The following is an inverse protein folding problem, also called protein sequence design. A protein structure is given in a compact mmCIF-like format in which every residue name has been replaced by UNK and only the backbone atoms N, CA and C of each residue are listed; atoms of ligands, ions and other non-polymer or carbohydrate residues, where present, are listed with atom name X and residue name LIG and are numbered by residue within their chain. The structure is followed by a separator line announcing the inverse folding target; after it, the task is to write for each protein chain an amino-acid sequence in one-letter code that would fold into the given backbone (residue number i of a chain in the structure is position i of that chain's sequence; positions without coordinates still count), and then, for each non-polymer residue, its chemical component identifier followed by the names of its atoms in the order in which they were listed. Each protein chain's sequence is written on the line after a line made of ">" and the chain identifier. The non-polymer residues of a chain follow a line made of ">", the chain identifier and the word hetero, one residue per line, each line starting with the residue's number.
data_IF_603662192807
#
_entry.id   IF_603662192807
#
_cell.length_a   1.000
_cell.length_b   1.000
_cell.length_c   1.000
_cell.angle_alpha   90.00
_cell.angle_beta   90.00
_cell.angle_gamma   90.00
#
_symmetry.space_group_name_H-M   'P 1'
#
loop_
_entity.id
_entity.type
_entity.pdbx_description
1 polymer ?
#
# COMPACT_ATOMS: atom_id res chain seq x y z
N UNK A 1 4.74 -16.84 46.19
CA UNK A 1 5.50 -15.70 45.73
C UNK A 1 5.32 -15.85 44.59
N UNK A 2 4.05 -15.45 43.26
CA UNK A 2 4.21 -15.99 41.81
C UNK A 2 4.16 -14.59 41.22
N UNK A 3 5.07 -14.46 40.58
CA UNK A 3 5.31 -13.19 39.60
C UNK A 3 3.71 -13.18 38.33
N UNK A 4 2.78 -13.24 38.65
CA UNK A 4 2.00 -13.06 37.63
C UNK A 4 2.55 -12.20 36.12
N UNK A 5 2.75 -12.84 35.29
CA UNK A 5 3.40 -12.05 34.10
C UNK A 5 2.57 -11.59 33.22
N UNK A 6 2.70 -9.96 33.53
CA UNK A 6 1.51 -9.43 33.12
C UNK A 6 1.53 -8.79 31.60
N UNK A 7 2.12 -9.67 31.04
CA UNK A 7 2.19 -9.84 28.98
C UNK A 7 1.07 -9.57 28.37
N UNK A 8 -0.19 -10.31 28.96
CA UNK A 8 -1.18 -10.32 27.91
C UNK A 8 -2.57 -9.65 29.01
N UNK A 9 -3.08 -8.57 28.19
CA UNK A 9 -4.21 -8.00 28.77
C UNK A 9 -4.21 -6.77 28.38
N UNK A 10 -3.72 -6.27 27.01
CA UNK A 10 -4.31 -5.15 26.75
C UNK A 10 -5.52 -5.40 25.80
N UNK A 11 -6.76 -4.70 26.60
CA UNK A 11 -7.89 -5.14 26.32
C UNK A 11 -8.06 -4.37 25.11
N UNK A 12 -8.66 -5.02 23.74
CA UNK A 12 -8.56 -4.84 23.10
C UNK A 12 -9.60 -3.49 22.64
N UNK A 13 -8.67 -2.17 22.69
CA UNK A 13 -8.56 -1.06 22.34
C UNK A 13 -9.76 -0.99 21.34
N UNK A 14 -10.88 -0.10 21.51
CA UNK A 14 -11.86 0.18 20.95
C UNK A 14 -11.23 0.41 19.11
N UNK A 15 -11.50 -0.59 18.14
CA UNK A 15 -10.96 -0.29 17.11
C UNK A 15 -11.00 0.74 16.39
N UNK A 16 -10.47 2.27 17.15
CA UNK A 16 -10.97 3.39 16.24
C UNK A 16 -11.22 3.56 15.11
N UNK A 17 -12.32 3.24 14.38
CA UNK A 17 -12.61 3.63 12.94
C UNK A 17 -12.29 5.02 12.66
N UNK A 18 -11.71 4.66 11.58
CA UNK A 18 -11.18 5.82 10.71
C UNK A 18 -12.09 6.79 10.08
N UNK A 19 -12.28 7.43 10.76
CA UNK A 19 -12.96 8.56 9.70
C UNK A 19 -12.92 8.21 8.57
N UNK A 20 -14.36 8.14 7.85
CA UNK A 20 -14.40 8.06 6.17
C UNK A 20 -13.54 9.03 5.54
N UNK A 21 -13.73 10.56 5.80
CA UNK A 21 -13.11 11.18 4.61
C UNK A 21 -11.28 11.09 5.02
N UNK A 22 -10.81 10.90 6.35
CA UNK A 22 -9.43 11.02 6.73
C UNK A 22 -8.93 9.60 5.77
N UNK A 23 -9.62 8.36 6.00
CA UNK A 23 -9.44 7.56 4.96
C UNK A 23 -9.21 7.61 3.83
N UNK A 24 -9.70 8.37 2.96
CA UNK A 24 -10.49 8.91 1.27
C UNK A 24 -9.14 9.31 1.35
N UNK A 25 -8.92 10.37 1.75
CA UNK A 25 -7.53 11.00 1.78
C UNK A 25 -6.25 10.91 1.92
N UNK A 26 -6.15 9.60 3.04
CA UNK A 26 -4.79 9.66 3.30
C UNK A 26 -4.52 8.11 1.77
N UNK A 27 -6.11 7.70 1.39
CA UNK A 27 -5.35 6.55 0.38
C UNK A 27 -5.52 7.53 -1.23
N UNK A 28 -5.73 8.68 -1.44
CA UNK A 28 -5.66 9.34 -2.38
C UNK A 28 -4.47 9.80 -2.28
N UNK A 29 -3.86 10.24 -1.62
CA UNK A 29 -2.25 10.40 -1.38
C UNK A 29 -1.65 9.21 -1.86
N UNK A 30 -1.78 8.42 -1.20
CA UNK A 30 -1.10 6.83 -1.57
C UNK A 30 -0.93 6.69 -3.09
N UNK A 31 -2.04 6.72 -3.64
CA UNK A 31 -2.38 6.76 -5.27
C UNK A 31 -1.96 7.62 -5.67
N UNK A 32 -1.92 8.73 -5.88
CA UNK A 32 -0.98 9.61 -6.68
C UNK A 32 0.56 9.50 -6.42
N UNK A 33 1.09 9.27 -4.89
CA UNK A 33 2.23 8.80 -4.84
C UNK A 33 2.71 7.42 -5.37
N UNK A 34 1.74 6.24 -5.82
CA UNK A 34 2.17 4.79 -6.43
C UNK A 34 2.40 5.33 -7.76
N UNK A 35 1.27 6.44 -8.23
CA UNK A 35 1.30 6.87 -9.82
C UNK A 35 0.71 5.52 -10.76
N UNK A 36 1.09 5.63 -11.92
CA UNK A 36 0.82 4.63 -12.99
C UNK A 36 1.28 2.91 -12.73
N UNK A 37 1.02 1.74 -13.04
CA UNK A 37 1.49 0.32 -13.28
C UNK A 37 2.12 0.20 -14.32
N UNK A 38 3.25 0.41 -14.50
CA UNK A 38 4.64 -0.29 -15.07
C UNK A 38 4.31 -1.15 -15.91
N UNK A 39 3.40 -2.24 -15.66
CA UNK A 39 3.18 -3.27 -16.44
C UNK A 39 1.40 -4.04 -15.93
N UNK A 40 1.34 -4.92 -17.20
CA UNK A 40 -0.27 -5.05 -17.34
C UNK A 40 -1.00 -5.18 -16.07
N UNK A 41 -0.24 -6.19 -15.12
CA UNK A 41 -0.92 -6.72 -13.93
C UNK A 41 -1.12 -5.34 -12.83
N UNK A 42 0.01 -4.83 -12.66
CA UNK A 42 0.06 -3.59 -11.49
C UNK A 42 -1.48 -2.49 -12.71
N UNK A 43 -1.77 -2.31 -13.91
CA UNK A 43 -2.67 -1.30 -14.25
C UNK A 43 -3.99 -2.13 -14.04
N UNK A 44 -4.23 -3.46 -14.53
CA UNK A 44 -5.28 -3.85 -14.08
C UNK A 44 -5.84 -4.00 -12.55
N UNK A 45 -4.72 -4.03 -11.94
CA UNK A 45 -4.97 -3.81 -10.29
C UNK A 45 -5.70 -2.76 -9.81
N UNK A 46 -4.79 -1.43 -10.42
CA UNK A 46 -5.14 -0.06 -10.00
C UNK A 46 -6.50 0.13 -10.76
N UNK A 47 -7.16 -0.28 -11.94
CA UNK A 47 -7.81 -0.20 -12.80
C UNK A 47 -9.09 -0.96 -11.42
N UNK A 48 -8.93 -2.12 -10.91
CA UNK A 48 -10.14 -2.34 -10.48
C UNK A 48 -10.13 -1.78 -8.87
N UNK A 49 -8.83 -0.84 -8.50
CA UNK A 49 -9.22 -0.24 -7.40
C UNK A 49 -9.83 1.00 -7.77
N UNK A 50 -9.59 2.19 -8.33
CA UNK A 50 -10.41 2.69 -8.97
C UNK A 50 -11.47 2.63 -9.65
N UNK A 51 -12.18 1.56 -10.25
CA UNK A 51 -13.77 1.06 -10.16
C UNK A 51 -14.46 0.67 -9.15
N UNK A 52 -13.78 0.58 -7.71
CA UNK A 52 -14.22 0.12 -6.35
C UNK A 52 -14.64 -1.25 -5.89
N UNK A 53 -13.87 -2.13 -7.22
CA UNK A 53 -13.61 -3.52 -6.90
C UNK A 53 -12.42 -4.40 -6.33
N UNK A 54 -12.71 -3.51 -4.71
CA UNK A 54 -11.60 -4.00 -3.83
C UNK A 54 -11.60 -5.37 -3.78
N UNK A 55 -12.29 -6.68 -3.92
CA UNK A 55 -12.07 -7.88 -3.91
C UNK A 55 -11.42 -8.21 -5.10
N UNK A 56 -11.41 -7.58 -6.19
CA UNK A 56 -10.75 -8.48 -7.70
C UNK A 56 -9.58 -7.62 -7.85
N UNK A 57 -9.22 -6.26 -7.08
CA UNK A 57 -7.99 -5.52 -7.05
C UNK A 57 -6.74 -6.68 -6.13
N UNK A 58 -7.38 -6.65 -4.71
CA UNK A 58 -6.93 -7.63 -4.15
C UNK A 58 -6.26 -8.96 -4.87
N UNK A 59 -7.02 -9.99 -5.37
CA UNK A 59 -7.23 -10.61 -6.09
C UNK A 59 -6.19 -10.85 -6.97
N UNK A 60 -6.11 -9.69 -8.02
CA UNK A 60 -4.78 -9.60 -8.73
C UNK A 60 -3.80 -9.42 -8.14
N UNK A 61 -3.57 -8.93 -6.93
CA UNK A 61 -2.20 -8.85 -6.34
C UNK A 61 -1.80 -9.64 -5.81
N UNK A 62 -2.53 -10.95 -5.58
CA UNK A 62 -1.81 -12.44 -4.84
C UNK A 62 -1.39 -12.86 -6.13
N UNK A 63 -0.82 -12.15 -7.26
CA UNK A 63 -0.11 -13.20 -8.74
C UNK A 63 1.07 -12.91 -8.24
N UNK A 64 1.23 -12.06 -7.73
CA UNK A 64 2.77 -11.26 -7.34
C UNK A 64 2.93 -10.75 -6.21
N UNK A 65 2.65 -11.19 -4.98
CA UNK A 65 3.22 -11.02 -3.77
C UNK A 65 4.37 -9.88 -3.47
N UNK A 66 5.61 -10.52 -4.52
CA UNK A 66 7.08 -9.72 -3.79
C UNK A 66 7.02 -8.16 -4.50
N UNK A 67 5.81 -7.80 -5.12
CA UNK A 67 5.57 -6.74 -5.86
C UNK A 67 5.35 -5.41 -5.01
N UNK A 68 6.34 -4.49 -4.77
CA UNK A 68 5.89 -3.71 -3.80
C UNK A 68 4.75 -2.70 -4.40
N UNK A 69 4.43 -2.37 -5.52
CA UNK A 69 3.46 -1.82 -5.99
C UNK A 69 2.33 -2.68 -5.82
N UNK A 70 1.91 -3.69 -5.97
CA UNK A 70 0.89 -4.82 -5.93
C UNK A 70 0.33 -5.10 -4.53
N UNK A 71 1.40 -5.00 -3.42
CA UNK A 71 0.95 -4.90 -1.95
C UNK A 71 0.74 -3.55 -1.68
N UNK A 72 1.36 -2.53 -2.04
CA UNK A 72 0.73 -1.35 -1.72
C UNK A 72 -0.84 -1.31 -2.28
N UNK A 73 -1.03 -1.51 -3.67
CA UNK A 73 -2.47 -1.46 -4.25
C UNK A 73 -3.62 -2.41 -3.04
N UNK A 74 -3.17 -4.01 -2.63
CA UNK A 74 -3.88 -4.69 -1.95
C UNK A 74 -3.96 -4.05 -0.44
N UNK A 75 -3.24 -3.23 0.02
CA UNK A 75 -3.03 -2.98 1.68
C UNK A 75 -4.11 -1.53 1.31
N UNK A 76 -4.41 -0.76 0.41
CA UNK A 76 -5.08 0.49 0.18
C UNK A 76 -6.81 -0.21 -0.14
N UNK A 77 -6.44 -1.42 -0.71
CA UNK A 77 -7.98 -2.43 -0.81
C UNK A 77 -8.50 -2.65 -0.16
N UNK A 78 -7.85 -3.37 1.19
CA UNK A 78 -8.10 -3.84 2.54
C UNK A 78 -9.02 -2.95 3.24
N UNK A 79 -7.91 -1.06 3.66
CA UNK A 79 -8.14 -0.33 4.37
C UNK A 79 -9.55 0.04 3.62
N UNK A 80 -10.13 0.48 2.72
CA UNK A 80 -11.49 0.42 1.80
C UNK A 80 -12.46 -0.95 2.48
N UNK A 81 -11.76 -1.86 2.54
CA UNK A 81 -13.07 -3.31 2.65
C UNK A 81 -13.02 -2.93 4.30
N UNK A 82 -11.98 -2.66 5.28
CA UNK A 82 -12.23 -3.07 6.62
C UNK A 82 -11.62 -1.58 7.56
N UNK A 83 -12.44 -0.61 7.68
CA UNK A 83 -11.94 0.38 8.37
C UNK A 83 -11.61 0.44 10.07
N UNK A 84 -11.93 -0.81 10.11
CA UNK A 84 -11.52 -1.16 11.77
C UNK A 84 -9.67 -1.41 11.70
N UNK A 85 -9.45 -2.25 10.83
CA UNK A 85 -7.69 -2.08 10.45
C UNK A 85 -7.08 -1.46 9.53
N UNK A 86 -7.75 -0.41 9.01
CA UNK A 86 -7.08 0.64 8.19
C UNK A 86 -5.81 1.44 8.84
N UNK A 87 -5.56 1.94 9.78
CA UNK A 87 -4.38 2.25 10.54
C UNK A 87 -3.28 1.61 9.96
N UNK A 88 -3.12 0.18 10.57
CA UNK A 88 -1.75 -0.79 10.26
C UNK A 88 -1.89 -1.03 9.01
N UNK A 89 -3.13 -1.47 7.97
CA UNK A 89 -3.04 -1.41 6.90
C UNK A 89 -2.12 -0.14 6.27
N UNK A 90 -2.56 0.96 6.62
CA UNK A 90 -1.98 2.24 5.40
C UNK A 90 -1.50 2.49 5.69
N UNK A 91 -0.46 1.87 6.82
CA UNK A 91 1.11 1.96 7.35
C UNK A 91 2.01 1.51 6.26
N UNK A 92 1.48 0.37 6.27
CA UNK A 92 2.01 -0.70 5.22
C UNK A 92 1.69 -0.60 3.81
N UNK A 93 0.75 -0.11 3.67
CA UNK A 93 0.67 0.95 2.24
C UNK A 93 2.03 2.03 1.97
N UNK A 94 1.95 2.92 2.90
CA UNK A 94 2.91 3.60 3.00
C UNK A 94 4.16 3.79 3.03
N UNK A 95 4.68 2.31 3.41
CA UNK A 95 5.98 1.39 3.36
C UNK A 95 5.81 1.32 1.91
N UNK A 96 5.38 0.70 1.16
CA UNK A 96 5.25 -0.01 -0.07
C UNK A 96 5.36 1.05 -1.28
N UNK A 97 4.97 2.00 -1.20
CA UNK A 97 4.18 3.22 -1.96
C UNK A 97 5.93 3.77 -1.43
N UNK A 98 6.59 4.01 -0.66
CA UNK A 98 7.87 4.98 -0.45
C UNK A 98 8.86 4.12 -0.99
N UNK A 99 8.94 2.33 -1.60
CA UNK A 99 9.51 1.41 -2.13
C UNK A 99 9.66 1.82 -3.36
N UNK A 100 8.41 1.71 -3.66
CA UNK A 100 8.09 2.19 -5.35
C UNK A 100 8.77 3.37 -5.95
N UNK A 101 8.90 4.00 -5.28
CA UNK A 101 8.64 5.84 -5.33
C UNK A 101 10.67 5.67 -5.05
N UNK A 102 11.44 4.98 -4.27
CA UNK A 102 12.80 4.87 -4.38
C UNK A 102 13.24 4.10 -5.33
N UNK A 103 12.64 3.33 -5.83
CA UNK A 103 12.55 2.45 -7.28
C UNK A 103 13.15 3.09 -8.55
N UNK A 104 11.62 3.82 -8.65
CA UNK A 104 11.67 4.78 -9.35
C UNK A 104 12.13 5.69 -9.92
N UNK A 105 12.91 6.19 -8.87
CA UNK A 105 13.93 7.40 -8.59
C UNK A 105 15.04 6.73 -8.70
N UNK A 106 15.44 5.35 -8.42
CA UNK A 106 16.62 4.89 -8.86
C UNK A 106 16.96 4.77 -10.01
N UNK A 107 15.80 4.14 -10.70
CA UNK A 107 15.73 4.04 -12.52
C UNK A 107 15.91 5.07 -13.14
N UNK A 108 15.01 6.29 -12.79
CA UNK A 108 15.17 7.27 -13.74
C UNK A 108 16.84 8.26 -13.41
N UNK A 109 17.40 8.32 -12.02
CA UNK A 109 18.60 8.41 -11.95
C UNK A 109 19.93 7.73 -12.85
N UNK A 110 20.04 6.07 -12.55
CA UNK A 110 20.08 5.52 -13.61
C UNK A 110 20.65 5.67 -15.27
N UNK A 111 19.43 6.01 -15.50
CA UNK A 111 19.01 5.98 -17.53
C UNK A 111 19.56 7.81 -17.90
N UNK A 112 19.44 8.79 -16.80
CA UNK A 112 20.20 10.16 -16.84
C UNK A 112 22.04 10.01 -17.00
N UNK A 113 22.48 8.89 -15.89
CA UNK A 113 23.95 8.75 -16.10
C UNK A 113 24.05 8.38 -17.37
N UNK A 114 23.77 7.12 -17.79
CA UNK A 114 24.03 6.63 -19.20
C UNK A 114 23.75 7.42 -20.36
N UNK A 115 22.85 8.18 -20.17
CA UNK A 115 22.85 9.92 -21.28
C UNK A 115 24.00 9.56 -21.24
N UNK A 116 24.36 10.51 -20.77
CA UNK A 116 25.28 11.27 -19.84
C UNK A 116 27.20 10.73 -20.78
N UNK A 117 27.12 9.44 -20.38
CA UNK A 117 28.16 8.49 -20.91
C UNK A 117 27.98 8.10 -22.32
N UNK A 118 26.92 8.52 -22.55
CA UNK A 118 26.89 8.12 -24.40
C UNK A 118 26.75 9.22 -25.15
N UNK A 119 26.62 10.64 -24.51
CA UNK A 119 26.73 11.82 -25.24
C UNK A 119 28.20 12.55 -25.78
#
# INVERSE_FOLDING_TARGET
>A
MTIANSRVTESREQLAYLDPNKLEALCNVLIEELGEGSNSLEKDAMKLLADGDYTGAKQKCLLDPCNSFLAAVSCIASAYRSPMVADSVLRDAARHTADVVKRNTATRIGSMFTAILEG
#
